data_IF_956039963520
#
_entry.id   IF_956039963520
#
_cell.length_a   1.000
_cell.length_b   1.000
_cell.length_c   1.000
_cell.angle_alpha   90.00
_cell.angle_beta   90.00
_cell.angle_gamma   90.00
#
_symmetry.space_group_name_H-M   'P 1'
#
loop_
_entity.id
_entity.type
_entity.pdbx_description
1 polymer ?
#
# COMPACT_ATOMS: atom_id res chain seq x y z
N UNK A 1 -30.87 -6.29 -25.98
CA UNK A 1 -29.93 -6.41 -25.17
C UNK A 1 -29.36 -7.22 -24.49
N UNK A 2 -28.57 -8.22 -24.72
CA UNK A 2 -28.20 -9.39 -24.20
C UNK A 2 -27.04 -8.87 -22.88
N UNK A 3 -27.50 -8.96 -21.81
CA UNK A 3 -26.74 -8.59 -20.43
C UNK A 3 -25.31 -9.46 -21.06
N UNK A 4 -23.93 -8.67 -20.55
CA UNK A 4 -23.16 -9.68 -20.62
C UNK A 4 -23.23 -10.02 -19.02
N UNK A 5 -23.07 -11.44 -19.03
CA UNK A 5 -23.49 -11.94 -17.52
C UNK A 5 -21.72 -12.22 -17.13
N UNK A 6 -20.58 -11.71 -17.74
CA UNK A 6 -19.55 -11.88 -17.17
C UNK A 6 -19.06 -9.70 -16.52
N UNK A 7 -18.11 -9.60 -15.40
CA UNK A 7 -18.04 -8.86 -15.22
C UNK A 7 -16.43 -8.10 -15.66
N UNK A 8 -16.51 -6.88 -16.32
CA UNK A 8 -15.37 -6.38 -16.88
C UNK A 8 -14.22 -5.62 -16.01
N UNK A 9 -12.81 -6.29 -16.51
CA UNK A 9 -11.97 -5.60 -15.72
C UNK A 9 -11.38 -5.20 -16.76
N UNK A 10 -10.93 -4.02 -16.90
CA UNK A 10 -9.49 -3.58 -17.51
C UNK A 10 -8.49 -2.92 -16.57
N UNK A 11 -7.27 -3.56 -17.18
CA UNK A 11 -6.29 -3.39 -16.80
C UNK A 11 -4.73 -2.68 -17.62
N UNK A 12 -4.58 -1.77 -16.84
CA UNK A 12 -3.86 -0.90 -17.61
C UNK A 12 -2.50 -1.34 -17.02
N UNK A 13 -1.35 -1.28 -17.32
CA UNK A 13 -0.47 -2.41 -16.85
C UNK A 13 1.27 -1.91 -17.18
N UNK A 14 2.02 -2.11 -16.53
CA UNK A 14 3.50 -3.21 -16.29
C UNK A 14 3.90 -4.09 -15.50
N UNK A 15 2.86 -5.03 -14.89
CA UNK A 15 3.00 -6.83 -14.10
C UNK A 15 2.44 -7.63 -14.41
N UNK A 16 2.10 -8.85 -14.26
CA UNK A 16 1.70 -10.07 -14.28
C UNK A 16 1.19 -11.03 -13.57
N UNK A 17 -0.09 -10.05 -12.20
CA UNK A 17 -0.66 -11.67 -11.73
C UNK A 17 -2.00 -11.31 -11.96
N UNK A 18 -2.75 -10.21 -12.99
CA UNK A 18 -3.66 -10.19 -13.05
C UNK A 18 -4.44 -11.49 -13.46
N UNK A 19 -4.14 -12.21 -14.67
CA UNK A 19 -5.11 -13.42 -15.30
C UNK A 19 -5.49 -14.48 -14.43
N UNK A 20 -4.47 -14.46 -13.24
CA UNK A 20 -5.28 -15.38 -12.44
C UNK A 20 -6.33 -15.25 -11.33
N UNK A 21 -6.33 -13.76 -11.20
CA UNK A 21 -7.54 -12.98 -10.73
C UNK A 21 -8.46 -13.05 -11.69
N UNK A 22 -8.34 -12.71 -12.73
CA UNK A 22 -9.67 -12.97 -13.68
C UNK A 22 -10.26 -14.06 -13.99
N UNK A 23 -9.68 -15.27 -13.84
CA UNK A 23 -9.97 -16.61 -13.98
C UNK A 23 -10.79 -17.01 -12.93
N UNK A 24 -10.37 -16.60 -11.28
CA UNK A 24 -10.87 -17.18 -9.94
C UNK A 24 -12.46 -16.21 -10.37
N UNK A 25 -12.19 -15.19 -10.62
CA UNK A 25 -13.63 -14.20 -10.76
C UNK A 25 -14.13 -14.52 -11.87
N UNK A 26 -13.96 -15.30 -13.24
CA UNK A 26 -14.61 -15.30 -14.40
C UNK A 26 -14.40 -13.61 -14.79
N UNK A 27 -14.03 -13.17 -14.70
CA UNK A 27 -13.80 -11.70 -15.38
C UNK A 27 -13.57 -12.03 -16.82
N UNK A 28 -14.16 -10.60 -17.66
CA UNK A 28 -13.30 -10.58 -19.11
C UNK A 28 -12.81 -9.72 -18.63
N UNK A 29 -11.41 -10.01 -19.19
CA UNK A 29 -9.91 -9.10 -18.66
C UNK A 29 -9.28 -8.31 -20.02
N UNK A 30 -9.12 -7.05 -20.22
CA UNK A 30 -9.15 -6.45 -21.08
C UNK A 30 -8.03 -5.94 -20.74
N UNK A 31 -6.34 -6.63 -21.74
CA UNK A 31 -5.50 -5.70 -21.47
C UNK A 31 -5.14 -3.88 -22.23
N UNK A 32 -4.67 -3.41 -21.48
CA UNK A 32 -4.86 -1.88 -21.95
C UNK A 32 -3.28 -1.18 -21.60
N UNK A 33 -2.48 -1.35 -22.50
CA UNK A 33 -1.02 -0.80 -22.78
C UNK A 33 -1.22 0.83 -22.71
N UNK A 34 -0.29 1.50 -21.58
CA UNK A 34 -0.41 2.88 -21.46
C UNK A 34 0.73 3.58 -21.25
N UNK A 35 1.43 4.67 -21.08
CA UNK A 35 2.60 5.43 -21.11
C UNK A 35 2.69 6.28 -19.69
N UNK A 36 3.12 5.15 -19.11
CA UNK A 36 3.16 5.78 -17.22
C UNK A 36 3.83 7.10 -17.54
N UNK A 37 5.14 7.92 -18.58
CA UNK A 37 5.80 8.90 -18.48
C UNK A 37 4.63 9.76 -18.76
N UNK A 38 3.98 9.63 -19.30
CA UNK A 38 2.56 10.76 -19.84
C UNK A 38 1.86 10.93 -18.68
N UNK A 39 1.34 9.64 -17.96
CA UNK A 39 0.60 9.54 -16.97
C UNK A 39 1.23 10.64 -15.87
N UNK A 40 2.59 10.67 -16.04
CA UNK A 40 3.05 11.41 -14.87
C UNK A 40 3.18 13.22 -15.41
N UNK A 41 3.39 13.46 -16.20
CA UNK A 41 3.53 14.54 -16.82
C UNK A 41 2.03 15.15 -16.95
N UNK A 42 0.83 14.66 -17.34
CA UNK A 42 0.02 15.24 -17.26
C UNK A 42 -0.88 15.19 -16.11
N UNK A 43 -0.43 14.66 -14.76
CA UNK A 43 -1.07 14.67 -13.35
C UNK A 43 0.25 15.30 -12.71
N UNK A 44 1.10 16.20 -13.09
CA UNK A 44 2.30 17.33 -12.65
C UNK A 44 3.13 15.73 -11.15
N UNK A 45 3.56 15.01 -11.75
CA UNK A 45 4.23 13.86 -10.70
C UNK A 45 5.54 14.44 -10.61
N UNK A 46 5.96 14.59 -8.88
CA UNK A 46 7.15 15.20 -8.73
C UNK A 46 8.42 15.04 -9.32
N UNK A 47 8.63 13.26 -9.78
CA UNK A 47 9.57 12.49 -10.73
C UNK A 47 9.46 13.16 -12.28
N UNK A 48 8.61 13.50 -12.94
CA UNK A 48 8.53 13.99 -13.93
C UNK A 48 8.59 12.90 -14.74
N UNK A 49 8.24 13.20 -16.28
CA UNK A 49 8.22 12.04 -17.47
C UNK A 49 8.99 10.93 -17.19
N UNK A 50 9.97 11.49 -17.39
CA UNK A 50 11.28 10.74 -17.74
C UNK A 50 12.02 9.82 -16.03
N UNK A 51 11.41 9.98 -15.19
CA UNK A 51 11.81 9.84 -13.77
C UNK A 51 10.88 8.81 -13.19
N UNK A 52 11.65 8.27 -12.27
CA UNK A 52 11.27 6.58 -11.27
C UNK A 52 10.48 7.36 -10.13
N UNK A 53 9.64 6.68 -9.94
CA UNK A 53 8.55 6.85 -8.71
C UNK A 53 9.71 7.00 -7.18
N UNK A 54 10.81 6.46 -7.33
CA UNK A 54 12.03 6.27 -6.16
C UNK A 54 12.70 7.49 -6.05
N UNK A 55 12.57 8.30 -7.38
CA UNK A 55 13.85 9.12 -7.44
C UNK A 55 13.39 10.66 -6.13
N UNK A 56 12.03 10.71 -6.53
CA UNK A 56 11.90 11.22 -5.23
C UNK A 56 11.58 11.38 -3.84
N UNK A 57 11.90 10.24 -3.37
CA UNK A 57 12.34 9.67 -2.13
C UNK A 57 12.98 9.67 -1.15
N UNK A 58 13.14 10.31 -0.21
CA UNK A 58 14.36 9.97 1.09
C UNK A 58 14.85 9.21 0.93
N UNK A 59 16.30 8.71 1.70
CA UNK A 59 17.15 7.67 1.31
C UNK A 59 16.60 6.89 2.03
N UNK A 60 16.02 6.91 3.62
CA UNK A 60 14.99 6.33 4.14
C UNK A 60 14.04 5.67 3.66
N UNK A 61 13.26 6.01 3.05
CA UNK A 61 12.23 5.58 2.26
C UNK A 61 12.64 5.02 1.17
N UNK A 62 13.49 5.20 0.14
CA UNK A 62 13.99 4.44 -0.38
C UNK A 62 14.14 3.09 -0.03
N UNK A 63 15.52 3.06 0.90
CA UNK A 63 15.56 1.90 1.61
C UNK A 63 14.24 1.20 2.05
N UNK A 64 13.67 1.86 2.45
CA UNK A 64 12.22 0.72 2.69
C UNK A 64 11.29 -0.10 2.15
N UNK A 65 11.09 1.07 0.83
CA UNK A 65 10.44 0.46 -0.14
C UNK A 65 11.33 -0.52 -1.21
N UNK A 66 12.48 -0.25 -1.42
CA UNK A 66 13.52 -1.34 -2.12
C UNK A 66 13.11 -3.06 -1.28
N UNK A 67 13.01 -2.62 0.12
CA UNK A 67 12.91 -3.88 0.54
C UNK A 67 11.56 -4.71 0.76
N UNK A 68 10.35 -3.19 0.69
CA UNK A 68 9.16 -4.32 0.65
C UNK A 68 9.32 -4.97 -0.80
N UNK A 69 9.74 -4.24 -2.11
CA UNK A 69 9.88 -4.78 -2.78
C UNK A 69 10.15 -5.84 -3.38
N UNK A 70 11.67 -6.46 -2.59
CA UNK A 70 12.00 -7.72 -2.16
C UNK A 70 11.50 -8.60 -1.49
N UNK A 71 10.54 -8.34 -0.82
CA UNK A 71 9.27 -9.30 0.71
C UNK A 71 8.40 -9.97 -0.77
N UNK A 72 8.14 -8.48 -1.47
CA UNK A 72 6.67 -8.92 -2.61
C UNK A 72 7.56 -9.96 -3.48
N UNK A 73 8.50 -9.78 -4.30
CA UNK A 73 9.00 -10.64 -5.04
C UNK A 73 9.00 -12.14 -4.66
N UNK A 74 9.92 -11.85 -3.14
CA UNK A 74 9.70 -13.80 -2.61
C UNK A 74 8.57 -14.65 -2.14
N UNK A 75 7.68 -13.37 -1.69
CA UNK A 75 6.30 -13.84 -1.30
C UNK A 75 5.38 -14.76 -2.49
N UNK A 76 5.82 -13.69 -3.69
CA UNK A 76 5.18 -14.25 -4.71
C UNK A 76 5.43 -15.15 -5.63
N UNK A 77 7.00 -15.40 -5.46
CA UNK A 77 8.36 -16.35 -6.28
C UNK A 77 8.46 -15.85 -7.69
N UNK A 78 8.16 -14.50 -7.42
CA UNK A 78 8.76 -13.63 -8.89
C UNK A 78 10.22 -13.14 -9.09
N UNK A 79 10.74 -13.60 -10.20
CA UNK A 79 12.01 -13.67 -10.58
C UNK A 79 12.32 -12.20 -11.15
N UNK A 80 13.25 -11.56 -10.73
CA UNK A 80 12.93 -9.85 -11.15
C UNK A 80 14.74 -10.53 -11.16
N UNK A 81 15.43 -9.89 -12.47
CA UNK A 81 17.30 -9.31 -12.35
C UNK A 81 16.92 -7.71 -12.56
N UNK A 82 17.24 -6.46 -11.87
CA UNK A 82 17.24 -5.46 -12.09
C UNK A 82 17.57 -4.76 -13.34
N UNK A 83 17.10 -4.03 -14.32
CA UNK A 83 17.74 -3.66 -15.31
C UNK A 83 19.22 -2.61 -15.08
N UNK A 84 20.17 -3.27 -15.84
CA UNK A 84 21.47 -1.85 -15.94
C UNK A 84 21.20 -0.51 -15.93
N UNK A 85 20.00 -0.39 -17.15
CA UNK A 85 19.45 0.90 -17.28
C UNK A 85 18.07 0.99 -17.28
N UNK A 86 18.29 1.74 -16.00
CA UNK A 86 16.75 2.00 -15.99
C UNK A 86 16.19 3.61 -15.19
N UNK A 87 15.51 4.44 -15.87
CA UNK A 87 14.18 3.25 -16.84
C UNK A 87 14.29 3.70 -18.06
N UNK A 88 14.29 2.84 -18.90
CA UNK A 88 13.99 2.71 -20.62
C UNK A 88 12.67 3.23 -21.00
N UNK A 89 12.80 4.04 -22.25
CA UNK A 89 11.59 4.21 -23.11
C UNK A 89 11.38 3.20 -23.52
N UNK A 90 9.60 3.09 -23.07
CA UNK A 90 9.00 1.90 -23.73
C UNK A 90 7.82 2.23 -24.99
N UNK A 91 8.41 3.27 -25.25
CA UNK A 91 7.28 3.99 -26.22
C UNK A 91 7.01 2.94 -27.62
N UNK A 92 8.42 2.55 -27.85
CA UNK A 92 8.06 1.32 -29.36
C UNK A 92 7.51 -0.34 -28.74
N UNK A 93 7.48 -0.80 -27.56
CA UNK A 93 7.27 -1.53 -27.21
C UNK A 93 5.28 -1.23 -26.98
N UNK A 94 5.06 -0.49 -25.97
CA UNK A 94 3.83 -0.54 -25.92
C UNK A 94 3.24 -0.08 -27.50
N UNK A 95 3.93 0.54 -27.96
CA UNK A 95 2.90 1.01 -29.75
C UNK A 95 3.04 -0.60 -30.45
N UNK A 96 3.92 -1.67 -30.53
CA UNK A 96 3.45 -2.76 -30.77
C UNK A 96 2.36 -3.93 -30.18
N UNK A 97 2.28 -3.33 -29.03
CA UNK A 97 0.85 -4.26 -28.44
C UNK A 97 -0.16 -3.51 -28.57
N UNK A 98 -0.13 -2.47 -29.64
CA UNK A 98 -1.41 -1.94 -30.38
C UNK A 98 -1.45 -2.72 -31.56
N UNK A 99 -0.43 -2.63 -32.39
CA UNK A 99 0.01 -2.87 -33.73
C UNK A 99 -0.65 -4.82 -33.70
N UNK A 100 -0.23 -5.51 -32.89
CA UNK A 100 -0.91 -6.47 -32.69
C UNK A 100 -2.10 -7.24 -32.67
N UNK A 101 -2.74 -8.16 -33.18
CA UNK A 101 -4.06 -8.50 -33.06
C UNK A 101 -3.95 -9.16 -31.33
N UNK A 102 -5.53 -8.48 -30.66
CA UNK A 102 -6.23 -8.67 -29.24
C UNK A 102 -5.62 -9.53 -28.14
N UNK A 103 -5.45 -11.05 -29.34
CA UNK A 103 -5.38 -12.36 -28.40
C UNK A 103 -4.28 -12.30 -28.46
N UNK A 104 -3.16 -11.53 -29.53
CA UNK A 104 -1.68 -11.96 -29.09
C UNK A 104 -0.92 -11.13 -28.12
N UNK A 105 -1.32 -9.91 -27.50
CA UNK A 105 -1.13 -8.69 -27.09
C UNK A 105 -1.10 -9.35 -25.57
N UNK A 106 -1.42 -10.50 -24.62
CA UNK A 106 -0.64 -10.49 -23.70
C UNK A 106 0.40 -11.64 -23.55
N UNK A 107 0.50 -12.61 -24.64
CA UNK A 107 1.49 -13.05 -24.76
C UNK A 107 2.82 -12.55 -25.26
N UNK A 108 2.76 -11.23 -26.15
CA UNK A 108 3.84 -10.41 -26.27
C UNK A 108 3.53 -9.49 -25.33
N UNK A 109 3.25 -9.40 -24.32
CA UNK A 109 3.78 -8.25 -22.97
C UNK A 109 4.26 -8.89 -21.79
N UNK A 110 4.14 -10.62 -21.44
CA UNK A 110 4.68 -11.29 -20.88
C UNK A 110 5.87 -10.95 -21.64
N UNK A 111 6.38 -11.75 -22.82
CA UNK A 111 7.96 -11.42 -23.41
C UNK A 111 8.50 -10.21 -23.12
N UNK A 112 7.90 -8.81 -23.19
CA UNK A 112 8.73 -7.91 -23.21
C UNK A 112 8.95 -7.63 -21.77
N UNK A 113 8.25 -8.03 -20.98
CA UNK A 113 8.11 -7.70 -19.20
C UNK A 113 9.34 -9.07 -18.95
N UNK A 114 9.33 -9.65 -19.63
CA UNK A 114 10.55 -10.88 -19.27
C UNK A 114 11.81 -10.19 -19.64
N UNK A 115 11.86 -10.01 -21.37
CA UNK A 115 13.13 -9.18 -22.18
C UNK A 115 13.83 -8.12 -20.97
N UNK A 116 12.75 -7.01 -20.43
CA UNK A 116 13.12 -6.38 -19.52
C UNK A 116 13.59 -6.30 -18.19
N UNK A 117 12.90 -7.09 -17.39
CA UNK A 117 12.82 -7.35 -16.15
C UNK A 117 13.51 -8.68 -15.77
N UNK A 118 13.95 -9.29 -16.59
CA UNK A 118 14.49 -10.33 -16.46
C UNK A 118 15.65 -10.53 -17.04
N UNK A 119 15.54 -10.47 -18.61
CA UNK A 119 16.84 -10.52 -19.57
C UNK A 119 17.80 -9.32 -19.50
N UNK A 120 17.30 -8.38 -19.05
CA UNK A 120 17.84 -6.73 -19.11
C UNK A 120 18.31 -6.70 -20.73
N UNK A 121 17.69 -7.01 -21.35
CA UNK A 121 17.52 -6.74 -22.86
C UNK A 121 16.89 -5.16 -22.94
N UNK A 122 17.65 -4.40 -24.22
CA UNK A 122 17.25 -3.06 -24.57
C UNK A 122 16.20 -2.93 -25.21
N UNK A 123 14.58 -3.06 -24.62
CA UNK A 123 13.70 -2.75 -24.94
C UNK A 123 13.32 -1.35 -26.24
N UNK A 124 14.36 -0.31 -26.13
CA UNK A 124 14.24 0.30 -27.39
C UNK A 124 15.04 0.26 -28.37
N UNK A 125 15.67 -0.61 -28.60
CA UNK A 125 16.13 -1.52 -30.04
C UNK A 125 14.97 -2.60 -30.42
N UNK A 126 14.70 -1.78 -31.93
CA UNK A 126 13.84 -2.55 -32.62
C UNK A 126 14.30 -3.63 -32.88
N UNK A 127 15.66 -4.43 -33.23
CA UNK A 127 15.90 -5.58 -33.39
C UNK A 127 15.52 -6.62 -32.29
N UNK A 128 16.00 -6.17 -31.07
CA UNK A 128 15.55 -6.43 -29.81
C UNK A 128 13.86 -7.12 -30.02
N UNK A 129 13.04 -5.69 -29.61
CA UNK A 129 11.77 -6.23 -29.95
C UNK A 129 11.21 -7.25 -31.23
N UNK A 130 11.89 -6.95 -32.38
CA UNK A 130 11.53 -8.03 -33.90
C UNK A 130 12.34 -9.64 -32.85
N UNK A 131 12.91 -9.79 -31.93
CA UNK A 131 13.79 -10.89 -31.61
C UNK A 131 12.21 -11.38 -30.15
N UNK A 132 12.20 -10.65 -29.61
CA UNK A 132 10.91 -11.17 -28.71
C UNK A 132 10.10 -11.08 -28.85
N UNK A 133 9.07 -10.47 -29.89
CA UNK A 133 8.46 -10.72 -30.79
C UNK A 133 8.27 -11.66 -31.26
N UNK A 134 9.15 -12.25 -32.28
CA UNK A 134 8.98 -13.54 -32.60
C UNK A 134 9.15 -14.97 -31.37
N UNK A 135 10.24 -14.79 -30.58
CA UNK A 135 9.65 -16.05 -29.84
C UNK A 135 8.76 -15.50 -29.04
N UNK A 136 7.39 -14.71 -29.13
CA UNK A 136 6.28 -14.83 -28.14
C UNK A 136 5.40 -15.02 -29.58
N UNK A 137 5.42 -15.62 -30.47
CA UNK A 137 4.59 -16.19 -32.02
C UNK A 137 4.72 -15.36 -32.51
N UNK A 138 4.77 -13.98 -32.71
CA UNK A 138 4.14 -12.64 -33.43
C UNK A 138 5.70 -12.15 -34.60
N UNK A 139 5.00 -12.60 -35.48
CA UNK A 139 6.23 -11.99 -36.76
C UNK A 139 5.86 -10.46 -36.70
N UNK A 140 6.67 -9.42 -36.87
CA UNK A 140 6.43 -7.69 -37.12
C UNK A 140 7.65 -7.77 -38.43
N UNK A 141 6.38 -6.88 -38.98
CA UNK A 141 7.15 -5.99 -40.44
C UNK A 141 7.82 -4.80 -39.89
N UNK A 142 8.58 -4.49 -40.68
CA UNK A 142 9.25 -3.16 -40.86
C UNK A 142 8.29 -2.02 -39.92
N UNK A 143 7.07 -2.02 -40.92
CA UNK A 143 5.89 -0.94 -40.90
C UNK A 143 5.18 -0.91 -39.77
N UNK A 144 5.53 -2.11 -38.76
CA UNK A 144 4.87 -2.42 -37.33
C UNK A 144 5.35 -1.16 -36.84
N UNK A 145 6.51 -0.55 -36.32
CA UNK A 145 6.90 0.19 -35.89
C UNK A 145 6.90 2.15 -36.02
N UNK A 146 6.05 2.14 -37.10
CA UNK A 146 5.71 3.19 -37.83
C UNK A 146 4.19 3.42 -38.18
N UNK A 147 3.29 2.46 -37.40
CA UNK A 147 1.88 2.51 -37.33
C UNK A 147 1.68 3.47 -36.74
N UNK A 148 0.39 4.38 -37.41
CA UNK A 148 -0.23 5.17 -37.08
C UNK A 148 -1.03 5.21 -36.01
N UNK A 149 -2.18 4.07 -36.43
CA UNK A 149 -3.39 3.35 -35.68
C UNK A 149 -2.99 3.31 -34.40
N UNK A 150 -1.09 2.58 -34.12
CA UNK A 150 -1.08 2.01 -32.85
C UNK A 150 -0.59 2.93 -32.13
N UNK A 151 -0.14 4.04 -32.07
CA UNK A 151 0.01 5.03 -31.89
C UNK A 151 -1.25 5.71 -31.57
N UNK A 152 -2.10 6.42 -32.24
CA UNK A 152 -2.97 6.65 -31.59
C UNK A 152 -4.13 5.84 -30.52
N UNK A 153 -3.81 4.83 -31.12
CA UNK A 153 -4.48 4.02 -29.63
C UNK A 153 -3.90 3.81 -28.25
N UNK A 154 -2.61 3.93 -28.64
CA UNK A 154 -1.73 3.94 -26.97
C UNK A 154 -2.12 5.58 -26.55
N UNK A 155 -2.21 6.71 -27.46
CA UNK A 155 -2.43 8.16 -26.99
C UNK A 155 -3.87 7.69 -26.36
N UNK A 156 -4.73 7.32 -27.18
CA UNK A 156 -6.13 7.30 -26.77
C UNK A 156 -6.60 6.68 -25.36
N UNK A 157 -5.91 5.42 -24.88
CA UNK A 157 -5.88 4.64 -23.89
C UNK A 157 -5.10 5.35 -22.58
N UNK A 158 -3.89 6.20 -23.06
CA UNK A 158 -3.19 6.44 -21.96
C UNK A 158 -4.18 8.10 -21.38
N UNK A 159 -5.19 9.12 -22.30
CA UNK A 159 -5.96 9.74 -21.65
C UNK A 159 -7.29 9.21 -21.30
N UNK A 160 -7.74 8.08 -21.84
CA UNK A 160 -8.71 7.66 -21.19
C UNK A 160 -8.01 7.41 -19.55
N UNK A 161 -7.17 6.75 -18.85
CA UNK A 161 -6.52 5.91 -17.91
C UNK A 161 -6.33 7.59 -16.90
N UNK A 162 -5.89 8.57 -17.39
CA UNK A 162 -5.45 10.16 -17.00
C UNK A 162 -7.16 10.30 -16.93
N UNK A 163 -8.23 10.32 -17.67
CA UNK A 163 -9.39 10.62 -17.22
C UNK A 163 -9.85 9.91 -16.08
N UNK A 164 -9.86 8.58 -15.76
CA UNK A 164 -10.32 8.04 -14.61
C UNK A 164 -9.57 7.91 -13.20
N UNK A 165 -8.02 8.92 -13.57
CA UNK A 165 -7.94 9.39 -12.22
C UNK A 165 -6.38 8.78 -12.04
N UNK A 166 -5.51 7.64 -12.73
CA UNK A 166 -5.13 7.15 -12.13
C UNK A 166 -3.67 7.81 -12.50
N UNK A 167 -2.97 7.65 -10.94
CA UNK A 167 -1.73 8.37 -10.69
C UNK A 167 -0.69 7.83 -11.16
N UNK A 168 -1.20 6.46 -11.89
CA UNK A 168 0.42 5.55 -12.09
C UNK A 168 -0.10 4.33 -12.60
N UNK A 169 0.61 2.97 -12.76
CA UNK A 169 0.55 1.82 -13.16
C UNK A 169 0.82 0.92 -12.25
N UNK A 170 0.46 -0.59 -11.80
CA UNK A 170 -0.60 -0.98 -12.56
C UNK A 170 -1.60 -0.22 -12.19
N UNK A 171 -2.68 -0.22 -12.86
CA UNK A 171 -4.07 0.43 -12.34
C UNK A 171 -5.49 -0.53 -13.38
N UNK A 172 -6.20 -0.33 -12.59
CA UNK A 172 -7.16 -1.70 -12.86
C UNK A 172 -8.63 -1.24 -12.34
N UNK A 173 -9.56 -1.11 -13.77
CA UNK A 173 -11.09 -0.48 -13.83
C UNK A 173 -11.89 -1.52 -13.72
N UNK A 174 -12.93 -1.33 -12.56
CA UNK A 174 -13.77 -2.67 -12.47
C UNK A 174 -15.26 -1.27 -13.58
N UNK A 175 -15.30 -1.69 -14.67
CA UNK A 175 -16.56 -0.79 -15.50
C UNK A 175 -17.90 -0.89 -14.34
N UNK A 176 -18.57 -1.97 -14.14
CA UNK A 176 -19.79 -2.17 -13.14
C UNK A 176 -20.08 -1.71 -11.81
N UNK A 177 -18.89 -1.32 -11.33
CA UNK A 177 -18.69 -1.00 -9.81
C UNK A 177 -19.53 0.15 -9.37
N UNK A 178 -20.36 0.20 -8.72
CA UNK A 178 -21.07 1.22 -8.47
C UNK A 178 -21.01 1.75 -6.94
N UNK A 179 -20.17 3.38 -6.67
CA UNK A 179 -19.92 3.62 -5.68
C UNK A 179 -20.68 5.25 -5.35
N UNK A 180 -20.68 5.89 -4.16
CA UNK A 180 -21.11 6.96 -4.17
C UNK A 180 -19.92 7.99 -3.31
N UNK A 181 -19.54 8.90 -4.17
CA UNK A 181 -18.23 9.67 -3.73
C UNK A 181 -18.77 10.79 -2.34
N UNK A 182 -17.92 10.25 -1.15
CA UNK A 182 -18.35 10.75 0.17
C UNK A 182 -18.15 12.57 -0.13
N UNK A 183 -17.13 13.22 -0.94
CA UNK A 183 -17.20 14.03 -0.84
C UNK A 183 -17.81 15.51 -1.52
N UNK A 184 -18.74 15.02 -2.73
CA UNK A 184 -19.98 15.58 -3.32
C UNK A 184 -20.88 14.97 -3.54
N UNK A 185 -21.25 13.64 -2.68
CA UNK A 185 -22.51 13.03 -2.47
C UNK A 185 -23.28 11.63 -3.79
N UNK A 186 -22.25 11.97 -4.67
CA UNK A 186 -22.35 11.44 -6.02
C UNK A 186 -22.48 9.96 -6.50
N UNK A 187 -23.48 9.53 -7.08
CA UNK A 187 -23.43 8.38 -7.83
C UNK A 187 -22.44 7.94 -8.97
N UNK A 188 -21.14 7.03 -8.68
CA UNK A 188 -20.79 6.92 -9.92
C UNK A 188 -20.67 5.62 -10.45
N UNK A 189 -20.07 5.19 -11.42
CA UNK A 189 -20.30 3.96 -12.06
C UNK A 189 -18.67 3.36 -12.82
N UNK A 190 -17.93 2.41 -12.46
CA UNK A 190 -16.66 1.96 -12.89
C UNK A 190 -15.42 2.90 -11.71
N UNK A 191 -14.87 2.02 -11.27
CA UNK A 191 -13.87 2.38 -9.79
C UNK A 191 -12.12 2.15 -10.28
N UNK A 192 -11.65 2.59 -10.35
CA UNK A 192 -10.07 2.93 -10.46
C UNK A 192 -9.43 2.22 -9.61
N UNK A 193 -8.90 1.08 -8.79
CA UNK A 193 -7.38 0.60 -8.23
C UNK A 193 -6.19 0.50 -8.93
N UNK A 194 -5.97 1.32 -8.02
CA UNK A 194 -4.24 2.08 -8.34
C UNK A 194 -3.45 0.63 -6.95
N UNK A 195 -2.46 -0.24 -8.03
CA UNK A 195 -0.88 -0.94 -7.52
C UNK A 195 -1.59 -2.04 -7.81
N UNK A 196 -0.16 -3.02 -7.73
CA UNK A 196 -0.68 -4.79 -7.61
C UNK A 196 -1.04 -5.24 -6.05
N UNK A 197 -0.90 -4.48 -4.98
CA UNK A 197 -1.45 -4.39 -3.62
C UNK A 197 -2.52 -3.76 -2.94
N UNK A 198 -3.30 -3.67 -4.22
CA UNK A 198 -4.70 -3.94 -4.25
C UNK A 198 -5.54 -4.67 -5.30
N UNK A 199 -5.21 -5.53 -5.61
CA UNK A 199 -5.56 -6.42 -6.48
C UNK A 199 -6.66 -7.52 -5.67
N UNK A 200 -6.91 -7.22 -3.76
CA UNK A 200 -7.49 -8.34 -3.30
C UNK A 200 -8.45 -7.47 -3.47
N UNK A 201 -8.82 -5.88 -3.64
CA UNK A 201 -10.10 -4.98 -3.58
C UNK A 201 -10.88 -5.41 -4.87
N UNK A 202 -10.09 -5.35 -6.39
CA UNK A 202 -10.18 -5.55 -7.06
C UNK A 202 -11.32 -7.54 -7.22
N UNK A 203 -10.57 -8.12 -6.67
CA UNK A 203 -11.09 -9.86 -6.79
C UNK A 203 -12.28 -9.35 -5.69
N UNK A 204 -12.31 -8.63 -4.99
CA UNK A 204 -13.56 -8.60 -3.90
C UNK A 204 -14.86 -7.83 -4.59
N UNK A 205 -14.48 -7.01 -5.17
CA UNK A 205 -15.60 -6.46 -6.06
C UNK A 205 -16.43 -6.85 -6.55
N UNK A 206 -15.19 -7.91 -7.87
CA UNK A 206 -15.79 -8.53 -9.02
C UNK A 206 -16.43 -10.14 -8.41
N UNK A 207 -16.13 -10.37 -7.22
CA UNK A 207 -17.28 -11.40 -6.72
C UNK A 207 -18.24 -10.74 -5.95
N UNK A 208 -18.31 -9.83 -5.87
CA UNK A 208 -19.70 -8.59 -4.94
C UNK A 208 -20.64 -8.73 -6.33
N UNK A 209 -20.10 -8.10 -7.03
CA UNK A 209 -20.61 -7.70 -8.77
C UNK A 209 -21.52 -8.80 -9.03
N UNK A 210 -20.84 -10.63 -9.73
CA UNK A 210 -21.03 -11.78 -9.71
C UNK A 210 -22.07 -11.87 -8.70
N UNK A 211 -22.30 -11.93 -7.18
CA UNK A 211 -22.99 -12.12 -6.62
C UNK A 211 -24.26 -11.55 -6.19
N UNK A 212 -24.48 -9.88 -7.25
CA UNK A 212 -25.13 -9.25 -6.83
C UNK A 212 -25.35 -8.44 -5.29
N UNK A 213 -24.02 -8.82 -4.55
CA UNK A 213 -24.34 -8.46 -3.20
C UNK A 213 -23.26 -7.11 -2.54
N UNK A 214 -23.25 -7.09 -1.21
CA UNK A 214 -21.80 -6.14 -1.23
C UNK A 214 -21.08 -7.18 -0.66
N UNK A 215 -19.97 -5.35 -1.10
CA UNK A 215 -18.57 -5.97 -0.79
C UNK A 215 -18.11 -6.65 0.55
N UNK A 216 -18.69 -6.57 1.76
CA UNK A 216 -18.50 -7.23 2.88
C UNK A 216 -19.28 -8.57 3.18
N UNK A 217 -20.11 -9.07 2.27
CA UNK A 217 -20.92 -9.89 2.01
C UNK A 217 -19.81 -10.78 1.16
N UNK A 218 -18.83 -10.36 0.24
CA UNK A 218 -17.77 -11.56 -0.24
C UNK A 218 -16.85 -12.55 1.14
N UNK A 219 -16.86 -13.56 0.66
CA UNK A 219 -16.53 -14.36 1.54
C UNK A 219 -14.80 -14.73 1.79
N UNK A 220 -14.68 -14.62 2.92
CA UNK A 220 -13.40 -14.47 3.42
C UNK A 220 -12.49 -13.93 2.44
N UNK A 221 -12.79 -12.80 3.02
CA UNK A 221 -12.07 -11.29 2.58
C UNK A 221 -10.81 -11.24 2.47
N UNK A 222 -10.82 -11.87 4.23
CA UNK A 222 -8.97 -11.94 4.60
C UNK A 222 -7.90 -12.90 3.67
N UNK A 223 -8.23 -13.88 2.86
CA UNK A 223 -7.98 -14.88 2.18
C UNK A 223 -7.29 -14.25 0.78
N UNK A 224 -8.09 -13.51 0.45
CA UNK A 224 -7.61 -12.61 -0.40
C UNK A 224 -6.74 -12.03 -0.37
N UNK A 225 -5.26 -11.56 0.32
CA UNK A 225 -4.57 -11.20 0.80
C UNK A 225 -3.74 -12.69 1.11
N UNK A 226 -3.34 -13.46 0.54
CA UNK A 226 -2.69 -14.75 1.02
C UNK A 226 -1.80 -14.85 1.96
N UNK A 227 -1.40 -15.32 3.07
CA UNK A 227 -0.11 -15.69 3.84
C UNK A 227 0.58 -16.80 2.76
N UNK A 228 1.91 -16.83 3.26
CA UNK A 228 2.88 -17.16 2.63
C UNK A 228 2.69 -18.47 4.03
N UNK A 229 2.80 -18.74 5.29
CA UNK A 229 2.45 -19.18 5.99
C UNK A 229 1.02 -19.82 6.30
N UNK A 230 0.70 -20.98 6.18
CA UNK A 230 -0.43 -21.28 6.58
C UNK A 230 -0.61 -21.91 7.96
N UNK A 231 -1.43 -21.91 8.53
CA UNK A 231 -1.73 -22.13 9.91
C UNK A 231 -1.45 -21.21 10.90
N UNK A 232 -1.66 -21.90 12.60
CA UNK A 232 -1.28 -21.05 13.79
C UNK A 232 0.11 -20.67 13.72
N UNK A 233 0.68 -19.61 14.50
CA UNK A 233 1.86 -19.35 14.72
C UNK A 233 3.13 -20.44 14.98
N UNK A 234 4.03 -19.97 14.19
CA UNK A 234 4.95 -21.20 14.56
C UNK A 234 5.70 -21.12 16.04
N UNK A 235 6.19 -22.07 16.97
CA UNK A 235 6.18 -22.46 17.71
C UNK A 235 7.23 -21.41 18.60
N UNK A 236 6.94 -20.57 19.23
CA UNK A 236 7.87 -19.23 20.23
C UNK A 236 7.13 -18.23 20.85
N UNK A 237 7.33 -17.59 21.57
CA UNK A 237 7.05 -16.07 21.58
C UNK A 237 7.79 -15.14 20.49
N UNK A 238 6.85 -14.87 20.25
CA UNK A 238 6.52 -13.64 18.95
C UNK A 238 6.52 -12.18 20.05
N UNK A 239 7.15 -10.87 19.29
CA UNK A 239 6.62 -9.29 19.93
C UNK A 239 6.91 -8.64 18.47
N UNK A 240 5.45 -7.79 18.19
CA UNK A 240 4.82 -6.99 17.32
C UNK A 240 5.16 -5.77 18.09
N UNK A 241 6.46 -5.15 17.87
CA UNK A 241 6.66 -3.48 17.88
C UNK A 241 5.30 -2.54 17.38
N UNK A 242 4.01 -2.45 17.29
CA UNK A 242 3.65 -1.10 16.86
C UNK A 242 3.98 0.29 17.04
N UNK A 243 4.23 1.28 15.80
CA UNK A 243 4.63 2.36 15.69
C UNK A 243 4.22 3.27 15.07
N UNK A 244 3.13 4.16 16.07
CA UNK A 244 1.84 4.87 15.68
C UNK A 244 2.11 6.39 16.01
N UNK A 245 1.78 7.26 15.42
CA UNK A 245 0.84 8.44 15.91
C UNK A 245 -0.72 8.58 15.67
N UNK A 246 -1.16 9.53 16.75
CA UNK A 246 -2.59 10.01 16.21
C UNK A 246 -2.97 10.97 15.01
N UNK A 247 -2.02 11.39 14.32
CA UNK A 247 -2.07 12.35 13.14
C UNK A 247 -1.84 11.81 12.06
N UNK A 248 -2.00 10.35 12.18
CA UNK A 248 -2.27 9.49 10.93
C UNK A 248 -3.39 8.73 10.28
N UNK A 249 -4.24 8.77 9.24
CA UNK A 249 -5.12 8.35 9.01
C UNK A 249 -4.78 6.41 8.75
N UNK A 250 -3.44 6.53 8.41
CA UNK A 250 -3.11 5.20 7.94
C UNK A 250 -2.37 4.05 9.16
N UNK A 251 -1.73 4.86 10.73
CA UNK A 251 -1.79 4.96 11.79
C UNK A 251 -3.01 4.35 12.92
N UNK A 252 -3.95 4.76 11.92
CA UNK A 252 -5.43 5.06 12.70
C UNK A 252 -6.09 2.85 12.01
N UNK A 253 -5.73 3.09 10.62
CA UNK A 253 -6.25 1.53 9.96
C UNK A 253 -5.32 0.40 10.67
N UNK A 254 -4.22 0.75 11.12
CA UNK A 254 -3.34 0.16 11.63
C UNK A 254 -3.48 -0.83 12.49
N UNK A 255 -3.65 0.44 13.35
CA UNK A 255 -4.30 0.49 15.43
C UNK A 255 -5.91 -0.81 15.34
N UNK A 256 -6.78 -0.23 14.00
CA UNK A 256 -8.13 -1.04 14.07
C UNK A 256 -7.79 -2.78 14.05
N UNK A 257 -6.67 -3.12 13.45
CA UNK A 257 -6.46 -4.74 13.06
C UNK A 257 -5.26 -5.26 14.58
N UNK A 258 -5.13 -4.53 15.17
CA UNK A 258 -4.36 -5.46 16.55
C UNK A 258 -4.68 -6.01 17.54
N UNK A 259 -6.25 -5.87 17.75
CA UNK A 259 -6.79 -6.71 18.45
C UNK A 259 -7.47 -8.26 17.24
N UNK A 260 -7.36 -8.45 16.18
CA UNK A 260 -7.42 -8.97 15.35
C UNK A 260 -6.11 -9.85 15.11
N UNK A 261 -4.90 -9.23 15.16
CA UNK A 261 -3.53 -9.85 15.61
C UNK A 261 -3.40 -10.87 16.99
N UNK A 262 -4.05 -10.21 17.88
CA UNK A 262 -3.98 -10.78 19.11
C UNK A 262 -4.88 -11.89 19.18
N UNK A 263 -6.10 -11.90 18.54
CA UNK A 263 -7.00 -13.03 18.65
C UNK A 263 -6.75 -14.45 17.61
N UNK A 264 -5.87 -13.77 16.52
CA UNK A 264 -5.31 -14.78 15.63
C UNK A 264 -4.28 -15.39 15.90
N UNK A 265 -3.13 -14.98 16.89
CA UNK A 265 -2.43 -15.67 17.37
C UNK A 265 -1.78 -15.77 18.68
N UNK A 266 -2.98 -15.76 19.25
CA UNK A 266 -3.05 -15.97 20.64
C UNK A 266 -2.13 -15.10 21.56
N UNK A 267 -1.90 -15.80 23.08
CA UNK A 267 -1.19 -14.92 23.74
C UNK A 267 0.65 -15.38 23.41
N UNK A 268 0.74 -16.24 22.56
CA UNK A 268 2.43 -16.18 22.30
C UNK A 268 2.93 -15.15 21.35
N UNK A 269 1.94 -14.20 21.23
CA UNK A 269 2.32 -12.61 20.39
C UNK A 269 2.28 -11.58 21.40
N UNK A 270 2.89 -11.06 21.89
CA UNK A 270 3.24 -9.97 23.04
C UNK A 270 3.04 -8.36 21.37
N UNK A 271 1.91 -7.55 21.61
CA UNK A 271 2.02 -6.42 20.85
C UNK A 271 2.41 -5.45 21.74
N UNK A 272 3.82 -4.40 21.60
CA UNK A 272 4.13 -3.59 22.08
C UNK A 272 3.81 -2.32 21.27
N UNK A 273 3.58 -1.62 22.21
CA UNK A 273 2.88 0.16 21.80
C UNK A 273 3.65 0.73 21.66
N UNK A 274 4.55 1.98 20.67
CA UNK A 274 5.55 2.58 20.51
C UNK A 274 5.14 3.80 19.92
N UNK A 275 4.53 4.41 20.41
CA UNK A 275 3.93 6.09 20.16
C UNK A 275 5.48 7.07 20.66
N UNK A 276 4.90 7.47 18.86
CA UNK A 276 6.66 8.88 18.90
C UNK A 276 5.72 10.07 18.07
N UNK A 277 6.65 10.86 17.73
CA UNK A 277 6.33 12.07 17.00
C UNK A 277 6.54 12.06 15.52
N UNK A 278 5.87 11.90 14.57
CA UNK A 278 5.76 11.59 13.34
C UNK A 278 6.27 13.09 12.80
N UNK A 279 5.63 14.35 13.05
CA UNK A 279 6.29 15.45 12.59
C UNK A 279 7.63 15.37 12.98
N UNK A 280 8.35 15.31 13.72
CA UNK A 280 9.62 14.74 14.38
C UNK A 280 10.54 14.29 13.27
N UNK A 281 10.26 12.88 12.82
CA UNK A 281 10.65 11.84 12.18
C UNK A 281 10.66 12.53 10.86
N UNK A 282 9.86 13.03 10.28
CA UNK A 282 10.17 13.92 8.92
C UNK A 282 10.57 14.66 8.65
N UNK A 283 11.04 15.50 9.76
CA UNK A 283 11.96 16.84 9.76
C UNK A 283 13.56 15.88 10.31
N UNK A 284 13.69 14.87 10.75
CA UNK A 284 14.70 14.00 10.59
C UNK A 284 15.39 13.70 9.44
N UNK A 285 14.29 12.70 8.72
CA UNK A 285 14.54 12.32 7.82
C UNK A 285 14.58 12.76 6.26
N UNK A 286 13.93 14.53 6.36
CA UNK A 286 13.76 14.87 5.14
C UNK A 286 12.49 14.77 4.24
N UNK A 287 11.56 14.40 5.19
CA UNK A 287 10.32 14.03 4.16
C UNK A 287 9.55 15.34 4.63
N UNK A 288 8.57 15.48 3.89
CA UNK A 288 7.58 16.67 3.83
C UNK A 288 6.27 16.57 5.13
N UNK A 289 6.08 17.90 5.71
CA UNK A 289 5.53 17.94 7.44
C UNK A 289 3.95 17.06 7.16
N UNK A 290 3.61 17.53 5.60
CA UNK A 290 2.27 16.28 5.59
C UNK A 290 2.26 15.93 4.02
N UNK A 291 2.76 14.70 4.03
CA UNK A 291 3.52 13.97 2.53
C UNK A 291 2.43 13.88 1.29
N UNK A 292 1.15 14.23 1.84
CA UNK A 292 -0.27 13.93 0.75
C UNK A 292 -0.28 15.47 0.38
N UNK A 293 0.29 16.30 0.48
CA UNK A 293 -0.30 17.66 0.16
C UNK A 293 1.68 17.51 -1.07
N UNK A 294 2.58 17.21 -0.64
CA UNK A 294 3.68 16.95 -2.01
C UNK A 294 3.34 16.04 -2.71
N UNK A 295 2.22 15.33 -3.46
CA UNK A 295 2.07 14.60 -4.55
C UNK A 295 1.08 15.49 -5.23
N UNK A 296 1.12 14.76 -6.51
CA UNK A 296 0.06 15.45 -7.72
C UNK A 296 -0.99 15.22 -6.69
N UNK A 297 -2.45 16.33 -7.45
CA UNK A 297 -3.71 15.80 -7.05
C UNK A 297 -4.19 14.86 -7.36
N UNK A 298 -4.17 14.17 -8.46
CA UNK A 298 -4.69 13.14 -9.02
C UNK A 298 -4.13 11.76 -7.86
N UNK A 299 -3.01 11.64 -7.44
CA UNK A 299 -2.80 10.83 -6.76
C UNK A 299 -2.57 11.35 -5.27
N UNK A 300 -3.34 12.58 -4.93
CA UNK A 300 -4.03 12.83 -3.44
C UNK A 300 -5.51 12.28 -3.32
N UNK A 301 -6.11 12.74 -4.56
CA UNK A 301 -7.95 12.20 -4.72
C UNK A 301 -7.72 10.69 -4.82
N UNK A 302 -6.80 10.43 -5.49
CA UNK A 302 -6.97 8.64 -5.32
C UNK A 302 -6.71 8.14 -3.67
N UNK A 303 -5.94 8.89 -3.06
CA UNK A 303 -5.85 8.68 -1.53
C UNK A 303 -6.57 8.45 -0.78
N UNK A 304 -6.98 9.20 -1.12
CA UNK A 304 -8.76 9.68 -0.23
C UNK A 304 -9.96 8.20 -0.62
N UNK A 305 -9.56 8.02 -1.98
CA UNK A 305 -10.56 6.48 -2.72
C UNK A 305 -9.89 5.46 -1.97
N UNK A 306 -9.12 5.43 -1.70
CA UNK A 306 -7.99 4.38 -1.29
C UNK A 306 -7.97 3.73 0.29
N UNK A 307 -8.04 4.96 0.96
CA UNK A 307 -8.63 4.94 2.40
C UNK A 307 -9.52 4.42 2.82
N UNK A 308 -10.64 4.92 1.98
CA UNK A 308 -11.98 4.59 2.18
C UNK A 308 -12.33 2.69 1.48
N UNK A 309 -11.17 2.11 0.75
CA UNK A 309 -11.68 0.82 0.13
C UNK A 309 -11.41 0.05 1.14
N UNK A 310 -9.74 0.52 2.49
CA UNK A 310 -8.93 0.15 3.25
C UNK A 310 -10.46 -0.22 4.60
N UNK A 311 -11.08 1.29 4.58
CA UNK A 311 -12.15 1.20 5.50
C UNK A 311 -12.84 0.01 5.34
N UNK A 312 -13.77 -0.02 4.07
CA UNK A 312 -14.50 -0.84 3.52
C UNK A 312 -14.04 -2.58 3.84
N UNK A 313 -12.70 -2.83 3.63
CA UNK A 313 -11.96 -3.74 3.67
C UNK A 313 -11.78 -4.61 5.10
N UNK A 314 -11.29 -3.60 5.44
CA UNK A 314 -11.19 -4.26 6.95
C UNK A 314 -12.33 -4.46 8.52
N UNK A 315 -13.20 -3.32 7.67
CA UNK A 315 -14.99 -3.95 8.44
C UNK A 315 -15.24 -4.87 8.37
N UNK A 316 -14.81 -5.03 6.95
CA UNK A 316 -15.41 -6.66 6.26
C UNK A 316 -14.39 -7.78 6.72
N UNK A 317 -13.13 -8.02 7.10
CA UNK A 317 -12.75 -8.82 7.48
C UNK A 317 -12.95 -8.91 8.85
N UNK A 318 -12.77 -7.69 10.03
CA UNK A 318 -13.50 -7.92 11.41
C UNK A 318 -14.96 -8.63 11.74
N UNK A 319 -15.31 -8.00 10.67
CA UNK A 319 -16.82 -8.62 10.72
C UNK A 319 -16.68 -10.20 10.39
N UNK A 320 -16.27 -10.44 9.65
CA UNK A 320 -16.23 -11.92 9.14
C UNK A 320 -15.34 -12.80 10.17
N UNK A 321 -14.43 -12.51 10.85
CA UNK A 321 -13.78 -12.77 11.69
C UNK A 321 -14.11 -12.79 13.25
N UNK A 322 -15.61 -12.49 13.56
CA UNK A 322 -15.99 -12.11 14.86
C UNK A 322 -15.63 -11.40 15.81
N UNK A 323 -15.14 -9.61 15.11
CA UNK A 323 -14.92 -8.79 15.85
C UNK A 323 -15.69 -8.52 16.65
N UNK A 324 -15.87 -8.03 17.85
CA UNK A 324 -16.30 -7.08 19.01
C UNK A 324 -16.41 -5.73 18.71
N UNK A 325 -15.84 -5.25 18.18
CA UNK A 325 -15.46 -3.93 17.59
C UNK A 325 -16.40 -3.15 16.77
N UNK A 326 -16.83 -2.25 16.77
CA UNK A 326 -17.54 -1.66 16.07
C UNK A 326 -17.28 -1.12 15.15
N UNK A 327 -18.12 -1.25 13.63
CA UNK A 327 -17.13 -0.76 12.31
C UNK A 327 -16.83 0.60 12.35
N UNK A 328 -15.65 0.75 11.94
CA UNK A 328 -14.97 2.29 11.58
C UNK A 328 -15.81 2.88 10.55
N UNK A 329 -15.87 4.02 11.29
CA UNK A 329 -16.69 5.04 10.71
C UNK A 329 -15.74 6.09 10.64
N UNK A 330 -14.63 6.39 9.33
CA UNK A 330 -14.09 7.02 9.47
C UNK A 330 -14.42 8.51 8.88
N UNK A 331 -14.16 9.27 9.53
CA UNK A 331 -14.22 10.39 9.09
C UNK A 331 -12.85 11.73 9.13
N UNK A 332 -12.73 12.25 8.39
CA UNK A 332 -11.72 13.15 8.00
C UNK A 332 -11.78 14.50 9.29
N UNK A 333 -10.94 14.65 9.57
CA UNK A 333 -10.86 15.56 10.75
C UNK A 333 -11.31 17.11 10.49
N UNK A 334 -11.98 17.96 10.93
CA UNK A 334 -11.81 19.09 10.56
C UNK A 334 -10.80 20.18 11.05
N UNK A 335 -9.64 19.99 11.59
CA UNK A 335 -8.90 20.76 12.00
C UNK A 335 -7.19 19.57 11.65
N UNK A 336 -7.60 19.21 10.85
CA UNK A 336 -6.50 18.29 10.08
C UNK A 336 -5.61 19.56 9.86
N UNK A 337 -3.90 19.40 10.09
CA UNK A 337 -3.33 18.31 10.48
C UNK A 337 -3.32 18.27 12.23
N UNK A 338 -3.35 17.32 12.53
CA UNK A 338 -3.58 16.99 14.10
C UNK A 338 -2.43 17.03 14.87
N UNK A 339 -2.43 18.13 15.91
CA UNK A 339 -1.12 18.13 17.06
C UNK A 339 -1.27 17.25 18.00
N UNK A 340 -0.21 15.80 18.28
CA UNK A 340 -0.71 15.05 19.05
C UNK A 340 0.29 14.73 20.31
N UNK A 341 1.00 15.99 20.52
CA UNK A 341 2.06 15.64 21.41
C UNK A 341 1.95 15.39 23.24
N UNK A 342 0.62 16.12 23.30
CA UNK A 342 -0.07 15.49 24.58
C UNK A 342 -0.84 14.28 24.80
N UNK A 343 -1.36 13.89 23.52
CA UNK A 343 -2.20 12.53 23.43
C UNK A 343 -1.51 11.21 23.32
N UNK A 344 -0.24 11.57 22.94
CA UNK A 344 1.46 10.15 22.64
C UNK A 344 1.26 10.66 23.99
N UNK A 345 1.70 11.42 24.70
CA UNK A 345 2.49 11.20 26.33
C UNK A 345 1.70 10.30 27.14
N UNK A 346 0.22 10.87 26.84
CA UNK A 346 -1.24 10.54 27.48
C UNK A 346 -1.05 8.47 27.17
N UNK A 347 -1.17 8.50 26.08
CA UNK A 347 -0.88 6.82 25.59
C UNK A 347 0.98 6.02 26.40
N UNK A 348 1.31 6.77 26.48
CA UNK A 348 2.14 6.18 27.11
C UNK A 348 2.75 6.17 28.68
N UNK A 349 1.68 7.01 29.46
CA UNK A 349 1.38 6.77 30.85
C UNK A 349 0.32 5.79 31.15
N UNK A 350 0.13 5.35 30.29
CA UNK A 350 -1.53 4.17 30.44
C UNK A 350 -1.43 2.88 30.12
N UNK A 351 -0.36 2.51 30.07
CA UNK A 351 0.29 0.73 29.57
C UNK A 351 -0.20 -0.19 31.24
N UNK A 352 -0.23 0.52 31.98
CA UNK A 352 -0.73 0.55 33.24
C UNK A 352 -1.61 0.18 33.93
N UNK A 353 -2.89 0.81 33.42
CA UNK A 353 -4.13 0.87 34.27
C UNK A 353 -5.08 0.45 33.37
N UNK A 354 -5.39 0.74 32.20
CA UNK A 354 -5.95 -0.34 31.89
C UNK A 354 -5.67 -0.70 29.86
N UNK A 355 -4.69 -1.54 30.00
CA UNK A 355 -3.85 -1.58 28.86
C UNK A 355 -4.92 -1.62 26.92
N UNK A 356 -4.46 -0.43 26.71
CA UNK A 356 -4.94 0.34 25.11
C UNK A 356 -6.24 1.27 25.18
N UNK A 357 -6.67 1.26 26.75
CA UNK A 357 -8.00 2.11 26.59
C UNK A 357 -7.93 3.43 26.38
N UNK A 358 -7.53 3.99 27.22
CA UNK A 358 -7.24 6.10 26.73
C UNK A 358 -6.54 5.66 24.91
N UNK A 359 -5.55 5.33 25.11
CA UNK A 359 -5.13 5.10 23.55
C UNK A 359 -6.22 4.38 22.29
N UNK A 360 -6.90 3.85 22.28
CA UNK A 360 -8.10 3.41 22.13
C UNK A 360 -8.98 4.63 21.59
N UNK A 361 -9.44 5.23 22.84
CA UNK A 361 -10.53 6.32 22.79
C UNK A 361 -10.02 7.42 21.80
N UNK A 362 -8.72 7.87 22.13
CA UNK A 362 -7.67 8.87 21.36
C UNK A 362 -8.18 8.60 19.84
N UNK A 363 -7.47 7.54 19.87
CA UNK A 363 -7.40 7.31 18.09
C UNK A 363 -9.08 7.43 17.27
N UNK A 364 -9.81 6.80 18.22
CA UNK A 364 -11.06 7.26 17.35
C UNK A 364 -11.76 8.41 17.52
N UNK A 365 -11.39 9.30 18.92
CA UNK A 365 -11.66 10.34 18.87
C UNK A 365 -11.19 11.52 17.39
N UNK A 366 -10.08 10.86 17.00
CA UNK A 366 -9.72 11.95 16.10
C UNK A 366 -10.38 11.61 14.71
N UNK A 367 -10.16 10.26 14.63
CA UNK A 367 -10.59 9.47 13.39
C UNK A 367 -12.31 9.13 13.04
N UNK A 368 -12.97 9.36 13.78
CA UNK A 368 -14.19 8.75 13.98
C UNK A 368 -15.22 9.95 14.67
N UNK A 369 -14.82 10.57 15.00
CA UNK A 369 -15.58 11.98 16.31
C UNK A 369 -15.13 13.14 16.17
N UNK A 370 -14.75 13.44 14.94
CA UNK A 370 -13.79 14.76 14.82
C UNK A 370 -13.81 15.91 16.40
N UNK A 371 -13.11 15.03 17.11
CA UNK A 371 -12.57 15.78 18.58
C UNK A 371 -11.15 16.18 18.32
N UNK A 372 -10.81 17.53 18.55
CA UNK A 372 -9.97 17.91 18.30
C UNK A 372 -9.04 18.06 19.85
N UNK A 373 -8.21 16.96 19.47
CA UNK A 373 -7.15 16.32 20.71
C UNK A 373 -6.09 16.68 20.35
N UNK A 374 -5.78 18.19 19.92
CA UNK A 374 -4.56 19.37 19.80
C UNK A 374 -4.95 20.40 20.83
N UNK A 375 -6.20 20.83 21.32
CA UNK A 375 -6.47 21.00 22.52
C UNK A 375 -6.53 20.38 23.78
N UNK A 376 -5.38 20.76 24.46
CA UNK A 376 -5.30 19.91 25.80
C UNK A 376 -6.96 20.22 26.92
N UNK A 377 -7.57 21.21 26.70
CA UNK A 377 -9.07 21.07 27.36
C UNK A 377 -10.16 20.45 26.46
N UNK A 378 -10.08 20.21 25.70
CA UNK A 378 -10.73 19.15 24.58
C UNK A 378 -10.48 17.83 24.83
N UNK A 379 -9.25 17.71 24.79
CA UNK A 379 -9.16 15.94 25.31
C UNK A 379 -9.38 15.54 26.70
N UNK A 380 -8.44 16.68 27.80
CA UNK A 380 -9.14 16.29 28.91
C UNK A 380 -10.61 15.83 29.06
N UNK A 381 -11.36 16.69 28.44
CA UNK A 381 -13.16 16.62 28.81
C UNK A 381 -13.24 15.54 28.03
N UNK A 382 -12.59 15.16 26.57
CA UNK A 382 -13.50 13.96 26.18
C UNK A 382 -12.80 12.59 26.76
N UNK A 383 -11.24 12.57 27.80
CA UNK A 383 -10.88 11.42 28.49
C UNK A 383 -11.57 11.33 29.44
N UNK A 384 -12.31 12.39 30.22
CA UNK A 384 -13.20 12.62 31.57
C UNK A 384 -14.22 11.69 31.22
N UNK A 385 -15.11 12.11 29.80
CA UNK A 385 -16.00 11.33 29.72
C UNK A 385 -15.92 10.04 29.20
N UNK A 386 -15.07 9.49 28.90
CA UNK A 386 -14.80 8.27 28.42
C UNK A 386 -14.21 7.17 29.81
N UNK A 387 -14.41 7.92 31.03
CA UNK A 387 -14.18 7.09 31.98
C UNK A 387 -12.60 7.38 32.40
N UNK A 388 -11.75 8.00 32.05
CA UNK A 388 -10.48 7.94 32.29
C UNK A 388 -9.80 9.31 33.59
N UNK A 389 -9.30 8.99 34.50
CA UNK A 389 -8.80 10.46 35.34
C UNK A 389 -8.26 10.68 34.59
N UNK A 390 -8.58 12.24 33.69
CA UNK A 390 -8.21 13.26 32.99
C UNK A 390 -6.95 14.18 33.44
N UNK A 391 -6.99 14.98 34.76
CA UNK A 391 -6.18 15.05 35.74
C UNK A 391 -5.14 14.47 36.19
N UNK A 392 -5.20 13.32 36.80
CA UNK A 392 -4.27 12.65 36.97
C UNK A 392 -3.23 12.10 35.70
N UNK A 393 -4.38 11.83 34.49
CA UNK A 393 -3.56 11.31 33.30
C UNK A 393 -2.49 12.41 32.90
N UNK A 394 -3.16 13.58 32.28
CA UNK A 394 -2.55 15.03 32.28
C UNK A 394 -1.23 15.13 32.67
N UNK A 395 -1.18 15.19 34.07
CA UNK A 395 -0.25 15.68 35.24
C UNK A 395 0.71 15.38 34.48
N UNK A 396 0.52 13.46 35.19
CA UNK A 396 1.43 12.64 34.30
C UNK A 396 2.44 12.88 33.21
N UNK A 397 1.54 12.78 32.32
CA UNK A 397 2.03 12.85 30.82
C UNK A 397 2.65 14.32 30.32
N UNK A 398 2.52 15.40 31.60
CA UNK A 398 3.80 16.46 31.41
C UNK A 398 4.87 16.33 32.30
N UNK A 399 5.05 15.32 32.79
CA UNK A 399 6.20 15.36 33.49
C UNK A 399 7.28 15.08 32.82
N UNK A 400 8.55 15.59 33.03
CA UNK A 400 10.05 15.23 32.29
C UNK A 400 10.36 13.93 31.82
N UNK A 401 9.71 12.72 32.51
CA UNK A 401 10.24 11.43 32.05
C UNK A 401 9.39 11.21 31.08
N UNK A 402 7.78 11.36 31.33
CA UNK A 402 7.28 10.87 30.23
C UNK A 402 7.60 11.49 28.41
N UNK A 403 7.77 12.82 28.80
CA UNK A 403 8.28 13.63 27.68
C UNK A 403 9.72 13.44 26.92
N UNK A 404 10.79 12.74 27.78
CA UNK A 404 11.65 12.05 27.76
C UNK A 404 11.64 10.77 26.69
N UNK A 405 10.69 10.16 27.49
CA UNK A 405 9.91 8.72 26.68
C UNK A 405 10.14 8.85 25.31
N UNK A 406 8.76 9.99 24.96
CA UNK A 406 8.38 9.99 23.88
C UNK A 406 9.68 10.59 22.85
N UNK A 407 10.79 11.68 23.51
CA UNK A 407 11.91 12.04 22.53
C UNK A 407 12.37 10.50 22.18
N UNK A 408 13.51 9.68 23.51
CA UNK A 408 13.61 8.75 22.59
C UNK A 408 13.14 7.72 22.17
N UNK A 409 11.64 7.42 22.14
CA UNK A 409 11.11 6.72 20.96
C UNK A 409 11.15 7.24 19.71
N UNK A 410 11.11 8.57 19.53
CA UNK A 410 11.16 9.49 18.50
C UNK A 410 12.82 9.02 17.43
N UNK A 411 13.44 8.72 18.43
CA UNK A 411 15.11 9.09 18.17
C UNK A 411 15.09 7.26 17.97
N UNK A 412 14.52 6.22 18.79
CA UNK A 412 14.47 5.10 18.41
C UNK A 412 13.96 5.02 17.01
N UNK A 413 13.33 5.21 16.61
CA UNK A 413 12.40 5.10 15.17
C UNK A 413 12.98 5.71 14.27
N UNK A 414 13.88 7.22 14.66
CA UNK A 414 14.70 7.14 13.18
C UNK A 414 15.70 6.41 13.21
N UNK A 415 16.52 5.85 14.35
CA UNK A 415 17.79 4.99 14.05
C UNK A 415 17.52 3.78 13.23
N UNK A 416 16.23 3.35 13.65
CA UNK A 416 15.33 1.71 13.12
C UNK A 416 15.37 2.04 11.65
N UNK A 417 15.20 3.06 10.98
CA UNK A 417 15.14 3.56 9.91
C UNK A 417 13.46 3.44 9.34
N UNK A 418 12.60 4.05 10.33
CA UNK A 418 11.04 4.51 9.93
C UNK A 418 11.17 5.45 9.48
N UNK A 419 10.11 5.68 8.17
CA UNK A 419 9.88 6.67 7.51
C UNK A 419 8.18 7.07 7.47
N UNK A 420 7.91 6.52 8.13
CA UNK A 420 6.52 6.99 8.57
C UNK A 420 5.52 6.16 9.39
N UNK A 421 4.42 5.82 9.16
CA UNK A 421 3.35 5.17 10.18
C UNK A 421 2.19 4.59 9.46
N UNK A 422 1.61 3.81 10.11
CA UNK A 422 2.25 2.61 10.74
C UNK A 422 3.08 1.62 10.09
N UNK A 423 4.47 1.54 11.63
CA UNK A 423 5.09 0.72 11.04
C UNK A 423 5.46 -0.23 12.36
N UNK A 424 5.82 -1.53 12.10
CA UNK A 424 5.87 -2.48 12.68
C UNK A 424 7.03 -3.42 12.92
N UNK A 425 7.57 -3.98 13.82
CA UNK A 425 8.96 -4.66 13.73
C UNK A 425 8.36 -6.37 14.38
N UNK A 426 8.72 -7.21 13.78
CA UNK A 426 8.93 -8.36 14.58
C UNK A 426 9.61 -9.22 15.72
N UNK A 427 9.78 -9.46 16.43
CA UNK A 427 10.68 -10.43 16.99
C UNK A 427 10.21 -11.62 17.52
N UNK A 428 11.60 -12.09 17.39
CA UNK A 428 11.49 -13.91 17.96
C UNK A 428 12.60 -13.86 19.42
N UNK A 429 11.81 -14.52 20.23
CA UNK A 429 12.09 -14.72 21.33
C UNK A 429 13.32 -16.27 21.68
N UNK A 430 14.77 -15.40 21.88
CA UNK A 430 15.50 -16.60 21.66
C UNK A 430 16.47 -16.99 22.87
N UNK A 431 17.30 -17.57 23.52
CA UNK A 431 18.04 -17.91 24.83
C UNK A 431 18.90 -16.42 24.85
N UNK A 432 19.13 -15.82 23.70
CA UNK A 432 20.08 -14.59 23.92
C UNK A 432 19.22 -13.25 23.75
N UNK A 433 17.78 -13.62 24.34
CA UNK A 433 16.68 -12.19 23.89
C UNK A 433 16.31 -12.40 22.43
N UNK A 434 15.20 -11.06 22.50
CA UNK A 434 14.48 -10.25 21.55
C UNK A 434 15.34 -10.10 20.41
N UNK A 435 15.16 -11.04 19.25
CA UNK A 435 16.10 -10.37 18.06
C UNK A 435 15.11 -10.29 16.84
N UNK A 436 15.35 -9.71 16.28
CA UNK A 436 14.59 -8.23 15.35
C UNK A 436 14.64 -9.98 13.73
N UNK A 437 13.02 -10.45 14.14
CA UNK A 437 12.71 -10.99 12.51
C UNK A 437 12.94 -9.81 11.35
N UNK A 438 13.58 -10.75 10.10
CA UNK A 438 13.08 -10.27 8.82
C UNK A 438 14.78 -9.30 9.12
N UNK A 439 15.32 -9.16 6.84
CA UNK A 439 16.27 -8.15 7.08
C UNK A 439 16.75 -7.07 7.80
N UNK A 440 17.58 -6.68 7.86
CA UNK A 440 17.94 -5.16 8.38
C UNK A 440 17.15 -4.43 9.12
N UNK A 441 17.11 -4.90 10.04
CA UNK A 441 16.25 -4.92 11.39
C UNK A 441 14.52 -4.67 10.86
N UNK A 442 14.52 -5.38 10.44
CA UNK A 442 12.50 -5.89 10.33
C UNK A 442 11.49 -4.45 10.04
N UNK A 443 12.11 -3.59 9.83
CA UNK A 443 11.04 -2.84 9.67
C UNK A 443 9.80 -2.53 8.35
N UNK A 444 8.83 -3.05 9.01
CA UNK A 444 7.57 -3.13 7.86
C UNK A 444 6.96 -1.84 7.71
N UNK A 445 6.27 -1.13 6.59
CA UNK A 445 5.84 0.17 6.42
C UNK A 445 4.56 0.34 5.84
N UNK A 446 3.62 0.56 6.56
CA UNK A 446 2.13 0.59 6.07
C UNK A 446 1.19 -0.19 6.61
N UNK A 447 -0.08 0.14 6.62
CA UNK A 447 -1.21 -1.08 7.18
C UNK A 447 -1.47 -2.15 6.10
N UNK A 448 -1.08 -2.26 4.58
CA UNK A 448 -1.22 -2.68 3.65
C UNK A 448 -0.42 -3.23 3.68
N UNK A 449 1.24 -3.28 4.30
CA UNK A 449 1.71 -4.31 4.97
C UNK A 449 1.32 -5.39 5.78
N UNK A 450 0.37 -5.54 6.72
CA UNK A 450 0.02 -6.58 7.90
C UNK A 450 0.02 -7.73 7.44
N UNK A 451 -0.29 -8.19 6.00
CA UNK A 451 -0.07 -9.46 5.58
C UNK A 451 1.23 -9.98 5.70
N UNK A 452 2.51 -9.46 5.63
CA UNK A 452 3.91 -9.70 6.07
C UNK A 452 4.29 -9.97 7.64
N UNK A 453 3.87 -8.79 8.15
CA UNK A 453 3.72 -8.62 10.01
C UNK A 453 3.22 -10.38 10.20
N UNK A 454 1.96 -10.75 9.52
CA UNK A 454 1.31 -12.08 10.25
C UNK A 454 2.14 -13.14 9.75
N UNK A 455 2.56 -13.19 8.21
CA UNK A 455 3.69 -14.29 8.15
C UNK A 455 4.92 -14.32 8.55
N UNK A 456 5.77 -13.27 9.30
CA UNK A 456 6.59 -13.25 10.13
C UNK A 456 6.75 -13.75 11.52
N UNK A 457 4.86 -13.49 11.76
CA UNK A 457 4.45 -14.23 13.29
C UNK A 457 4.10 -15.37 13.25
N UNK A 458 4.21 -15.68 11.92
CA UNK A 458 3.51 -17.31 11.93
C UNK A 458 5.11 -18.24 11.26
N UNK A 459 6.20 -17.41 11.58
CA UNK A 459 7.66 -18.13 10.90
C UNK A 459 7.97 -18.18 9.64
N UNK A 460 7.26 -17.44 8.91
CA UNK A 460 7.51 -17.01 7.64
C UNK A 460 9.39 -16.22 8.15
N UNK A 461 10.46 -16.85 6.99
CA UNK A 461 11.47 -16.10 6.96
C UNK A 461 11.74 -15.05 5.75
N UNK A 462 12.07 -14.11 5.78
CA UNK A 462 12.72 -13.49 4.74
C UNK A 462 13.98 -13.77 4.76
N UNK A 463 14.18 -14.29 3.22
CA UNK A 463 15.77 -14.72 2.68
C UNK A 463 16.43 -13.44 1.88
N UNK A 464 18.00 -13.45 2.75
CA UNK A 464 18.65 -12.42 2.63
C UNK A 464 18.40 -12.81 0.72
N UNK A 465 18.04 -12.15 -0.23
CA UNK A 465 18.25 -12.44 -2.06
C UNK A 465 18.88 -11.02 -2.12
N UNK A 466 20.07 -11.67 -2.91
CA UNK A 466 20.74 -10.21 -4.39
C UNK A 466 19.67 -10.41 -5.29
N UNK A 467 18.78 -8.81 -4.98
CA UNK A 467 18.03 -8.76 -6.14
C UNK A 467 19.07 -8.19 -6.68
N UNK A 468 19.78 -8.46 -7.58
CA UNK A 468 21.17 -7.46 -8.71
C UNK A 468 20.65 -6.49 -9.12
N UNK A 469 21.43 -5.37 -8.82
CA UNK A 469 21.45 -4.09 -9.30
C UNK A 469 20.27 -3.40 -8.41
N UNK A 470 19.68 -3.46 -7.56
CA UNK A 470 18.72 -2.08 -6.94
C UNK A 470 19.46 -1.29 -6.35
N UNK A 471 20.59 -1.98 -5.65
CA UNK A 471 20.96 -0.65 -5.03
C UNK A 471 22.66 0.10 -5.69
N UNK A 472 22.29 -0.54 -6.95
CA UNK A 472 23.65 0.49 -7.72
C UNK A 472 23.30 1.59 -7.92
N UNK A 473 24.64 3.03 -7.99
CA UNK A 473 23.90 4.00 -7.58
C UNK A 473 23.30 4.40 -9.06
N UNK A 474 22.42 5.39 -9.26
CA UNK A 474 22.31 5.62 -11.04
C UNK A 474 23.27 5.72 -12.04
N UNK A 475 23.49 4.95 -12.96
CA UNK A 475 24.40 5.63 -13.83
C UNK A 475 24.29 7.31 -14.43
N UNK A 476 25.20 7.89 -14.28
CA UNK A 476 25.24 9.30 -14.43
C UNK A 476 24.51 9.64 -15.86
N UNK A 477 23.48 10.00 -16.51
CA UNK A 477 22.82 10.05 -17.81
C UNK A 477 24.05 11.47 -18.39
N UNK A 478 24.80 10.85 -18.85
CA UNK A 478 25.65 11.89 -19.89
C UNK A 478 24.81 11.87 -21.00
#
# INVERSE_FOLDING_TARGET
MARKDKPTLQFYYDENSVEALARRTEADLIWTPVLLGAIYRETAAPQGAAGSASDVFNPTKKRLTSRALRRTLQRNNVELNWPSVHPRSPVLALRLLYHVAVEARPALSHALFRAYWVEDLDITDKSVLQDVARRSGVRLSEAAFDDKNAQDALRAATAEVIARGAPGVPAFWVDEEEWVDDTDGKAHRGRLYWGQDRMHFVEAALHALKRRGDYAQVPNLASLQPRCVQGHPATGQKRVEFWFDFSSPWGFLGWTQLDRLRRQFGPEVEIVMKPFLLGALFKAVGAPNVPMEATSQAKRAYMRKDLDDWVRHWNGVNQQRGSHDKPVQFRWPSHFPIRTPTALRCAIVDPFLVPLLCAHKIVRACWERDINVSDDKVLASYLATAGCDAAALLKKASSPQVKDILRNNTQEAVEAGICGVPSYRVFEKTDQGWVADGVEGGVIWGQDELIVVEDLVAGWKQQESSVGGYDRPPVSRL
#
